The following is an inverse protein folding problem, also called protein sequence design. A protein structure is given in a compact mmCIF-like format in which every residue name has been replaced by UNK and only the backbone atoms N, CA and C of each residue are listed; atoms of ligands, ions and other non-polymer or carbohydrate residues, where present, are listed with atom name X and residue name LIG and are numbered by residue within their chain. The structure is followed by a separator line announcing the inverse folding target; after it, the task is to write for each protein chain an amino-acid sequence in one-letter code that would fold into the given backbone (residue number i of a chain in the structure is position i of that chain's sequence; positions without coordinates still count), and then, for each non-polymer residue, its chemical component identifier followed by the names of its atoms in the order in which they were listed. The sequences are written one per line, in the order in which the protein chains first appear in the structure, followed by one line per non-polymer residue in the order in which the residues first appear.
data_IF_537389030255
#
_entry.id   IF_537389030255
#
_cell.length_a   1.000
_cell.length_b   1.000
_cell.length_c   1.000
_cell.angle_alpha   90.00
_cell.angle_beta   90.00
_cell.angle_gamma   90.00
#
_symmetry.space_group_name_H-M   'P 1'
#
loop_
_entity.id
_entity.type
_entity.pdbx_description
1 polymer ?
#
# COMPACT_ATOMS: atom_id res chain seq x y z
N UNK A 1 -0.10 13.94 4.09
CA UNK A 1 -0.99 13.68 3.30
C UNK A 1 -2.62 12.55 4.28
N UNK A 2 -2.28 12.75 5.47
CA UNK A 2 -3.46 12.08 6.29
C UNK A 2 -4.93 13.07 5.96
N UNK A 3 -4.62 14.59 6.02
CA UNK A 3 -6.12 15.13 5.56
C UNK A 3 -6.65 14.76 4.17
N UNK A 4 -5.90 14.51 2.93
CA UNK A 4 -6.72 13.90 1.61
C UNK A 4 -7.14 12.60 1.90
N UNK A 5 -6.60 11.80 2.82
CA UNK A 5 -6.92 10.57 2.97
C UNK A 5 -8.32 10.16 4.33
N UNK A 6 -8.73 11.44 4.66
CA UNK A 6 -9.29 11.37 5.87
C UNK A 6 -9.20 10.81 7.14
N UNK A 7 -7.88 10.72 7.28
CA UNK A 7 -7.42 10.74 8.52
C UNK A 7 -7.18 12.20 9.44
N UNK A 8 -7.41 13.62 8.86
CA UNK A 8 -7.56 14.67 9.66
C UNK A 8 -8.50 15.47 8.92
N UNK A 9 -9.53 16.48 9.30
CA UNK A 9 -10.74 16.94 8.59
C UNK A 9 -9.58 18.47 7.75
N UNK A 10 -10.02 17.98 5.66
CA UNK A 10 -9.43 19.44 5.85
C UNK A 10 -10.42 20.25 5.43
N UNK A 11 -10.44 21.75 5.49
CA UNK A 11 -10.26 23.00 6.06
C UNK A 11 -10.78 24.04 5.15
N UNK A 12 -10.84 23.23 3.73
CA UNK A 12 -10.92 23.97 1.91
C UNK A 12 -10.35 23.18 1.46
N UNK A 13 -10.73 23.24 0.08
CA UNK A 13 -10.23 23.00 -1.46
C UNK A 13 -11.56 21.61 -1.89
N UNK A 14 -10.85 21.61 -2.84
CA UNK A 14 -12.18 20.29 -3.75
C UNK A 14 -10.87 19.07 -3.77
N UNK A 15 -11.26 18.08 -3.67
CA UNK A 15 -10.39 16.45 -4.14
C UNK A 15 -11.23 16.14 -5.43
N UNK A 16 -10.71 15.64 -6.25
CA UNK A 16 -11.00 15.38 -7.37
C UNK A 16 -10.32 13.49 -7.85
N UNK A 17 -10.66 12.27 -8.02
CA UNK A 17 -10.52 11.34 -8.37
C UNK A 17 -11.16 10.92 -9.70
N UNK A 18 -10.23 11.02 -10.73
CA UNK A 18 -10.86 10.65 -12.27
C UNK A 18 -11.68 11.91 -12.95
N UNK A 19 -11.47 13.11 -12.52
CA UNK A 19 -12.62 14.04 -12.55
C UNK A 19 -14.13 14.47 -12.15
N UNK A 20 -13.73 13.35 -10.94
CA UNK A 20 -15.11 13.41 -10.17
C UNK A 20 -15.12 13.75 -8.58
N UNK A 21 -15.88 14.27 -8.39
CA UNK A 21 -15.39 15.46 -7.31
C UNK A 21 -15.74 14.12 -5.97
N UNK A 22 -14.59 14.07 -5.12
CA UNK A 22 -15.07 13.32 -3.72
C UNK A 22 -15.01 14.17 -2.48
N UNK A 23 -15.52 13.47 -1.43
CA UNK A 23 -15.82 14.41 0.32
C UNK A 23 -15.13 12.93 0.50
N UNK A 24 -14.36 13.83 1.29
CA UNK A 24 -13.65 12.25 2.14
C UNK A 24 -13.36 13.27 3.42
N UNK A 25 -14.25 12.58 4.42
CA UNK A 25 -14.17 12.61 5.84
C UNK A 25 -13.56 11.68 6.81
N UNK A 26 -13.69 10.44 6.37
CA UNK A 26 -12.71 9.65 6.75
C UNK A 26 -12.27 8.64 5.99
N UNK A 27 -11.31 7.57 6.29
CA UNK A 27 -10.44 6.48 5.45
C UNK A 27 -11.38 5.57 4.58
N UNK A 28 -12.54 4.97 5.36
CA UNK A 28 -13.09 4.32 4.21
C UNK A 28 -13.61 4.97 2.90
N UNK A 29 -14.15 5.94 2.62
CA UNK A 29 -14.44 6.77 1.67
C UNK A 29 -13.52 7.21 0.69
N UNK A 30 -12.17 7.24 1.38
CA UNK A 30 -10.60 7.30 0.56
C UNK A 30 -10.63 5.78 -0.37
N UNK A 31 -10.74 4.62 0.10
CA UNK A 31 -10.66 3.72 -0.02
C UNK A 31 -11.42 3.49 -1.09
N UNK A 32 -13.23 3.77 -0.52
CA UNK A 32 -14.22 3.83 -1.64
C UNK A 32 -13.86 4.35 -2.98
N UNK A 33 -13.31 5.45 -2.85
CA UNK A 33 -13.07 6.16 -4.31
C UNK A 33 -11.77 5.69 -4.59
N UNK A 34 -11.26 4.47 -4.54
CA UNK A 34 -10.07 4.41 -5.51
C UNK A 34 -8.58 4.80 -4.40
N UNK A 35 -8.79 5.66 -3.71
CA UNK A 35 -7.30 6.45 -3.05
C UNK A 35 -6.91 5.31 -1.96
N UNK A 36 -5.74 5.15 -1.81
CA UNK A 36 -5.01 4.61 -0.77
C UNK A 36 -3.60 4.92 -0.35
N UNK A 37 -3.22 4.95 0.99
CA UNK A 37 -2.53 5.45 1.42
C UNK A 37 -1.35 4.31 2.14
N UNK A 38 -0.11 4.07 1.71
CA UNK A 38 1.07 3.65 2.97
C UNK A 38 1.65 4.67 3.14
N UNK A 39 1.19 4.49 5.15
CA UNK A 39 1.91 5.38 5.68
C UNK A 39 3.22 5.49 5.96
N UNK A 40 4.16 6.14 6.54
CA UNK A 40 5.28 5.99 7.02
C UNK A 40 5.96 5.46 7.97
N UNK A 41 5.09 5.22 9.16
CA UNK A 41 5.29 4.08 9.92
C UNK A 41 4.49 2.52 9.39
N UNK A 42 5.86 1.58 8.83
CA UNK A 42 4.99 0.24 8.26
C UNK A 42 5.02 -0.01 9.81
N UNK A 43 5.50 -0.11 10.94
CA UNK A 43 5.35 -1.23 11.98
C UNK A 43 3.99 -1.06 12.82
N UNK A 44 3.61 0.24 12.83
CA UNK A 44 3.10 0.66 13.77
C UNK A 44 1.49 0.55 12.94
N UNK A 45 1.60 1.08 11.97
CA UNK A 45 0.12 1.86 10.79
C UNK A 45 0.36 0.84 9.48
N UNK A 46 1.70 0.14 9.17
CA UNK A 46 1.66 -0.42 8.07
C UNK A 46 1.02 -2.23 7.72
N UNK A 47 1.79 -2.77 8.41
CA UNK A 47 1.62 -4.29 9.00
C UNK A 47 0.76 -4.80 10.12
N UNK A 48 0.56 -5.84 9.91
CA UNK A 48 -0.36 -6.83 11.04
C UNK A 48 0.92 -7.42 11.22
N UNK A 49 1.65 -7.52 12.63
CA UNK A 49 2.49 -8.09 12.76
C UNK A 49 2.19 -9.80 12.93
N UNK A 50 1.48 -10.07 14.16
CA UNK A 50 1.35 -11.58 13.92
C UNK A 50 0.63 -12.29 12.99
N UNK A 51 0.43 -11.73 11.93
CA UNK A 51 -0.08 -12.25 10.91
C UNK A 51 0.78 -12.75 9.54
N UNK A 52 0.75 -13.77 8.81
CA UNK A 52 1.24 -14.36 7.64
C UNK A 52 1.44 -13.24 6.76
N UNK A 53 2.73 -13.35 6.13
CA UNK A 53 2.77 -12.37 4.77
C UNK A 53 1.77 -12.46 3.54
N UNK A 54 1.00 -13.99 3.15
CA UNK A 54 -0.41 -14.21 3.05
C UNK A 54 -1.72 -13.43 3.30
N UNK A 55 -1.34 -13.11 4.73
CA UNK A 55 -2.41 -12.30 5.50
C UNK A 55 -2.42 -10.78 5.07
N UNK A 56 -1.17 -10.50 5.17
CA UNK A 56 -0.83 -9.54 5.44
C UNK A 56 -0.74 -8.64 3.85
N UNK A 57 -0.50 -9.23 2.76
CA UNK A 57 -0.98 -8.73 1.33
C UNK A 57 -2.96 -8.88 1.06
N UNK A 58 -3.39 -10.22 1.32
CA UNK A 58 -5.01 -10.15 1.12
C UNK A 58 -5.79 -9.58 1.77
N UNK A 59 -5.60 -9.00 2.91
CA UNK A 59 -6.32 -8.76 4.01
C UNK A 59 -7.05 -7.37 4.15
N UNK A 60 -6.84 -6.23 2.75
CA UNK A 60 -7.76 -5.16 2.53
C UNK A 60 -8.62 -5.66 1.35
N UNK A 61 -8.08 -6.27 0.18
CA UNK A 61 -9.04 -6.84 -0.60
C UNK A 61 -9.92 -8.43 -0.70
N UNK A 62 -9.96 -9.24 0.79
CA UNK A 62 -10.30 -10.33 1.46
C UNK A 62 -12.04 -9.85 0.99
N UNK A 63 -12.15 -8.50 1.36
CA UNK A 63 -13.60 -8.32 1.20
C UNK A 63 -14.58 -8.42 0.24
N UNK A 64 -14.00 -8.49 -0.96
CA UNK A 64 -14.32 -8.47 -2.38
C UNK A 64 -14.37 -9.86 -2.95
N UNK A 65 -13.55 -10.94 -2.51
CA UNK A 65 -13.99 -11.86 -2.56
C UNK A 65 -14.21 -13.36 -1.56
N UNK A 66 -14.58 -13.10 -0.87
CA UNK A 66 -15.52 -13.84 0.61
C UNK A 66 -16.93 -14.37 -0.53
N UNK A 67 -16.58 -15.87 -0.15
CA UNK A 67 -18.19 -16.34 -0.40
C UNK A 67 -19.58 -16.31 0.39
N UNK A 68 -20.44 -16.38 0.01
CA UNK A 68 -21.57 -16.27 0.54
C UNK A 68 -20.87 -15.32 1.53
N UNK A 69 -20.81 -14.34 1.38
CA UNK A 69 -20.75 -13.03 2.64
C UNK A 69 -19.74 -13.22 3.87
N UNK A 70 -19.07 -14.73 3.96
CA UNK A 70 -18.30 -14.55 5.29
C UNK A 70 -17.40 -15.92 5.05
N UNK A 71 -17.51 -16.91 4.17
CA UNK A 71 -16.44 -18.02 3.51
C UNK A 71 -15.51 -17.24 2.97
N UNK A 72 -14.13 -17.50 3.23
CA UNK A 72 -12.36 -17.03 2.84
C UNK A 72 -12.34 -17.78 1.67
N UNK A 73 -11.84 -17.37 0.84
CA UNK A 73 -11.62 -17.87 -0.58
C UNK A 73 -10.11 -17.83 -0.48
N UNK A 74 -9.86 -19.26 0.56
CA UNK A 74 -8.53 -19.56 0.58
C UNK A 74 -7.52 -19.87 -1.18
N UNK A 75 -8.42 -20.53 -1.98
CA UNK A 75 -7.97 -20.23 -3.54
C UNK A 75 -7.19 -18.81 -4.40
N UNK A 76 -8.20 -18.04 -3.58
CA UNK A 76 -7.94 -16.86 -4.31
C UNK A 76 -6.74 -16.22 -3.74
N UNK A 77 -6.97 -16.52 -2.21
CA UNK A 77 -5.84 -16.26 -1.08
C UNK A 77 -4.59 -16.01 -1.38
N UNK A 78 -3.97 -17.52 -2.10
CA UNK A 78 -3.48 -18.14 -2.16
C UNK A 78 -2.32 -17.95 -3.53
N UNK A 79 -3.27 -17.58 -4.64
CA UNK A 79 -2.87 -17.34 -5.97
C UNK A 79 -1.95 -15.76 -6.04
N UNK A 80 -3.60 -15.19 -5.40
CA UNK A 80 -2.92 -13.50 -5.35
C UNK A 80 -1.56 -13.27 -4.48
N UNK A 81 -1.52 -13.73 -3.09
CA UNK A 81 -0.26 -13.81 -2.67
C UNK A 81 0.57 -14.28 -2.97
N UNK A 82 0.91 -15.46 -3.83
CA UNK A 82 1.92 -16.24 -4.49
C UNK A 82 2.59 -15.18 -5.87
N UNK A 83 0.98 -14.70 -6.23
CA UNK A 83 1.61 -13.51 -7.48
C UNK A 83 2.31 -11.79 -7.39
N UNK A 84 2.18 -11.59 -6.43
CA UNK A 84 2.55 -10.74 -5.62
C UNK A 84 3.91 -10.71 -4.94
N UNK A 85 3.99 -12.12 -4.34
CA UNK A 85 5.33 -12.27 -4.13
C UNK A 85 6.83 -12.65 -4.92
N UNK A 86 5.77 -13.42 -6.19
CA UNK A 86 6.73 -13.44 -7.26
C UNK A 86 6.90 -11.92 -8.02
N UNK A 87 5.90 -11.57 -8.27
CA UNK A 87 5.81 -10.27 -8.82
C UNK A 87 6.90 -8.82 -8.31
N UNK A 88 6.77 -8.35 -7.27
CA UNK A 88 7.35 -7.82 -6.29
C UNK A 88 8.79 -8.43 -5.98
N UNK A 89 9.15 -9.48 -6.13
CA UNK A 89 10.40 -10.18 -5.57
C UNK A 89 10.72 -10.10 -3.81
N UNK A 90 9.25 -10.15 -3.67
CA UNK A 90 9.45 -10.49 -1.89
C UNK A 90 10.03 -11.85 -1.43
N UNK A 91 11.37 -11.47 -0.37
CA UNK A 91 11.99 -12.35 -0.49
C UNK A 91 11.68 -12.88 1.15
N UNK A 92 10.44 -14.42 1.24
CA UNK A 92 10.58 -15.08 2.56
C UNK A 92 10.03 -16.46 1.98
N UNK A 93 10.62 -17.29 3.18
CA UNK A 93 10.78 -18.61 3.25
C UNK A 93 9.08 -19.06 2.51
N UNK A 94 8.06 -17.98 2.59
CA UNK A 94 6.75 -18.93 2.44
C UNK A 94 5.35 -17.81 2.28
N UNK A 95 4.51 -17.90 1.83
CA UNK A 95 3.69 -16.54 2.40
C UNK A 95 3.08 -17.13 3.67
N UNK A 96 3.42 -18.12 4.33
CA UNK A 96 2.43 -18.44 5.79
C UNK A 96 3.78 -17.60 6.46
N UNK A 97 4.84 -17.40 6.06
CA UNK A 97 5.70 -17.10 7.33
C UNK A 97 4.53 -15.20 7.46
N UNK A 98 5.68 -16.17 9.22
CA UNK A 98 5.19 -13.92 9.79
C UNK A 98 5.43 -12.96 9.47
N UNK A 99 4.82 -11.88 8.90
CA UNK A 99 5.70 -11.06 7.75
C UNK A 99 6.67 -10.18 8.92
N UNK A 100 6.55 -10.13 10.16
CA UNK A 100 7.03 -9.40 11.56
C UNK A 100 8.45 -9.95 11.47
N UNK A 101 8.53 -11.06 10.61
CA UNK A 101 10.34 -11.51 10.70
C UNK A 101 11.05 -11.24 9.55
N UNK A 102 10.18 -10.64 8.38
CA UNK A 102 10.83 -10.03 7.03
C UNK A 102 11.78 -8.89 7.28
N UNK A 103 12.60 -8.66 6.40
CA UNK A 103 13.45 -6.86 6.46
C UNK A 103 12.81 -6.54 6.09
N UNK A 104 12.71 -4.81 6.72
CA UNK A 104 12.01 -4.08 6.33
C UNK A 104 11.48 -3.50 5.06
N UNK A 105 13.10 -3.85 3.69
CA UNK A 105 11.98 -3.60 2.54
C UNK A 105 11.55 -5.06 1.98
N UNK A 106 11.31 -6.14 2.46
CA UNK A 106 10.16 -7.53 1.79
C UNK A 106 8.99 -6.90 2.74
N UNK A 107 8.98 -6.63 3.97
CA UNK A 107 7.60 -6.26 4.34
C UNK A 107 7.15 -4.81 3.17
N UNK A 108 7.78 -3.98 3.52
CA UNK A 108 7.17 -3.14 2.17
C UNK A 108 6.71 -3.53 1.03
N UNK A 109 7.54 -3.81 0.80
CA UNK A 109 7.08 -4.89 -0.95
C UNK A 109 6.07 -5.77 -0.43
N UNK A 110 5.58 -6.30 1.09
CA UNK A 110 4.06 -7.03 0.93
C UNK A 110 3.00 -6.05 1.20
N UNK A 111 3.31 -4.65 2.16
CA UNK A 111 2.61 -3.57 1.75
C UNK A 111 1.95 -2.92 0.59
N UNK A 112 2.91 -3.01 -0.26
CA UNK A 112 2.58 -2.01 -1.18
C UNK A 112 1.73 -3.25 -2.16
N UNK A 113 2.60 -5.18 -2.10
CA UNK A 113 0.96 -6.31 -2.52
C UNK A 113 -0.35 -5.58 -1.90
N UNK A 114 -0.70 -5.38 -0.95
CA UNK A 114 -1.89 -5.32 -0.26
C UNK A 114 -2.49 -4.29 -0.93
N UNK A 115 -1.78 -3.35 -1.23
CA UNK A 115 -2.59 -2.02 -1.98
C UNK A 115 -2.91 -2.27 -3.50
N UNK A 116 -1.85 -3.19 -3.91
CA UNK A 116 -1.88 -3.80 -5.64
C UNK A 116 -2.73 -4.74 -5.86
N UNK A 117 -3.46 -5.31 -4.44
CA UNK A 117 -4.62 -5.96 -4.65
C UNK A 117 -5.70 -5.58 -4.56
N UNK A 118 -5.95 -4.38 -3.98
CA UNK A 118 -7.34 -3.24 -4.26
C UNK A 118 -7.11 -2.85 -5.33
N UNK A 119 -8.61 -2.43 -6.19
CA UNK A 119 -9.37 -1.48 -7.18
C UNK A 119 -8.45 -0.18 -6.69
N UNK A 120 -7.48 -0.20 -6.74
CA UNK A 120 -6.85 1.84 -6.88
C UNK A 120 -6.94 2.01 -8.04
N UNK A 121 -7.07 3.42 -7.59
CA UNK A 121 -6.84 4.57 -8.99
C UNK A 121 -5.49 5.45 -8.66
N UNK A 122 -5.95 5.95 -7.44
CA UNK A 122 -4.49 6.95 -6.88
C UNK A 122 -4.32 5.87 -5.24
N UNK A 123 -2.74 6.19 -5.20
CA UNK A 123 -1.67 5.94 -4.22
C UNK A 123 -0.85 7.08 -3.91
N UNK A 124 -0.98 7.22 -2.06
CA UNK A 124 -0.61 7.98 -1.33
C UNK A 124 0.73 7.51 -0.55
N UNK A 125 1.81 7.55 -1.04
CA UNK A 125 2.96 6.90 -0.44
C UNK A 125 3.45 7.89 0.63
N UNK A 126 3.87 7.91 1.74
CA UNK A 126 4.41 8.63 2.67
C UNK A 126 5.54 7.99 3.05
N UNK A 127 6.96 8.83 2.59
CA UNK A 127 8.02 8.22 2.94
C UNK A 127 8.47 6.88 3.00
N UNK A 128 8.11 6.20 2.03
CA UNK A 128 7.81 4.67 1.60
C UNK A 128 9.57 3.68 1.75
N UNK A 129 10.45 4.79 1.85
CA UNK A 129 11.57 3.81 2.28
C UNK A 129 12.62 4.32 3.50
N UNK A 130 11.45 4.72 4.48
CA UNK A 130 11.90 5.11 5.53
C UNK A 130 12.19 3.48 6.67
N UNK A 131 13.43 3.72 7.42
CA UNK A 131 14.07 2.57 7.91
C UNK A 131 14.26 1.36 6.87
N UNK A 132 14.22 1.59 5.82
CA UNK A 132 14.71 0.65 5.03
C UNK A 132 16.44 0.46 4.35
N UNK A 133 17.15 -0.43 4.17
CA UNK A 133 18.79 -0.13 3.92
C UNK A 133 18.59 0.21 2.46
N UNK A 134 19.41 0.88 2.81
CA UNK A 134 20.21 1.90 0.84
C UNK A 134 19.71 0.26 -0.16
N UNK A 135 20.60 -0.63 -0.08
CA UNK A 135 20.31 -1.85 -1.15
C UNK A 135 18.60 -1.60 -1.46
N UNK A 136 17.58 -1.96 -0.87
CA UNK A 136 16.56 -2.39 -0.96
C UNK A 136 15.61 -1.02 -1.12
N UNK A 137 16.57 -0.04 -1.24
CA UNK A 137 15.70 1.18 -1.73
C UNK A 137 14.90 1.31 -2.67
N UNK A 138 16.43 1.02 -3.58
CA UNK A 138 16.26 1.07 -4.86
C UNK A 138 15.24 0.07 -5.62
N UNK A 139 15.26 -1.39 -4.80
CA UNK A 139 14.32 -2.22 -5.24
C UNK A 139 12.83 -1.34 -4.91
N UNK A 140 12.51 -0.84 -3.82
CA UNK A 140 10.98 -0.10 -4.01
C UNK A 140 10.95 1.03 -4.71
N UNK A 141 11.51 1.91 -4.86
CA UNK A 141 11.68 2.79 -6.46
C UNK A 141 11.83 2.17 -7.45
N UNK A 142 12.01 1.45 -7.76
CA UNK A 142 11.35 0.71 -8.81
C UNK A 142 10.39 0.09 -9.35
N UNK A 143 10.04 -0.66 -8.02
CA UNK A 143 8.55 -1.04 -8.33
C UNK A 143 7.79 0.59 -7.98
N UNK A 144 7.56 1.11 -7.79
CA UNK A 144 7.01 2.59 -7.65
C UNK A 144 6.66 3.03 -9.32
N UNK A 145 8.16 3.22 -9.68
CA UNK A 145 8.31 3.66 -11.11
C UNK A 145 7.67 2.99 -11.98
N UNK A 146 7.96 1.65 -11.78
CA UNK A 146 7.38 0.51 -12.76
C UNK A 146 5.58 0.77 -12.46
N UNK A 147 4.99 0.76 -11.32
CA UNK A 147 3.77 1.13 -11.28
C UNK A 147 3.15 2.04 -12.08
N UNK A 148 4.17 3.16 -11.43
CA UNK A 148 3.55 4.87 -12.04
C UNK A 148 3.83 4.81 -13.93
N UNK A 149 4.87 3.78 -13.96
CA UNK A 149 4.95 4.04 -16.20
C UNK A 149 4.14 3.19 -16.50
N UNK A 150 3.81 2.06 -15.76
CA UNK A 150 2.71 0.86 -16.24
C UNK A 150 1.04 1.16 -16.10
N UNK A 151 0.45 2.10 -17.40
CA UNK A 151 -1.25 2.45 -17.85
C UNK A 151 -1.73 3.39 -16.57
N UNK A 152 -1.93 5.06 -17.20
CA UNK A 152 -2.79 5.35 -17.77
C UNK A 152 -3.78 5.72 -17.14
N UNK A 153 -4.08 4.97 -15.54
CA UNK A 153 -5.58 5.52 -14.96
C UNK A 153 -5.03 5.21 -13.72
N UNK A 154 -3.73 5.15 -12.99
CA UNK A 154 -3.58 4.93 -11.53
C UNK A 154 -2.42 6.25 -11.26
N UNK A 155 -2.63 6.60 -10.57
CA UNK A 155 -2.14 7.95 -9.97
C UNK A 155 -0.98 7.17 -8.45
N UNK A 156 0.25 8.11 -8.72
CA UNK A 156 0.62 7.65 -8.01
C UNK A 156 1.59 8.97 -7.35
N UNK A 157 1.19 9.17 -6.47
CA UNK A 157 1.65 10.19 -5.21
C UNK A 157 2.64 10.45 -4.30
N UNK A 158 4.00 10.59 -4.56
CA UNK A 158 5.31 10.37 -3.78
C UNK A 158 5.69 12.13 -2.67
N UNK A 159 5.23 11.62 -1.16
CA UNK A 159 6.05 13.02 -0.21
C UNK A 159 7.08 12.80 -0.24
N UNK A 160 8.04 13.36 -0.39
CA UNK A 160 9.62 13.52 -0.63
C UNK A 160 9.76 13.75 0.53
N UNK A 161 10.66 13.31 1.39
CA UNK A 161 11.47 13.71 2.91
C UNK A 161 11.56 15.15 2.51
N UNK A 162 11.16 16.23 3.30
CA UNK A 162 11.51 17.69 3.89
C UNK A 162 12.96 17.63 3.77
N UNK A 163 13.55 18.32 2.74
CA UNK A 163 15.43 17.95 2.48
C UNK A 163 15.35 18.87 3.52
N UNK A 164 16.55 19.10 4.34
CA UNK A 164 16.85 20.01 5.26
C UNK A 164 17.41 21.22 4.02
N UNK A 165 16.80 22.34 3.91
CA UNK A 165 17.56 23.23 2.87
C UNK A 165 18.56 23.70 3.52
N UNK A 166 19.27 23.80 2.32
CA UNK A 166 20.69 23.64 2.72
C UNK A 166 21.43 25.38 3.57
N UNK A 167 22.08 25.23 4.61
CA UNK A 167 22.76 26.73 5.09
C UNK A 167 23.80 26.28 4.22
N UNK A 168 23.62 28.02 3.48
CA UNK A 168 24.70 28.34 2.65
C UNK A 168 25.76 28.78 3.85
#
# INVERSE_FOLDING_TARGET
MKGLFGGTQITGGQVYIDGQPVSIRKPAQAIQAGMMLCPEDRKAEGIIPVHSVRDNINISARRKHIHAGCLINNAWEADNADQHIQSLNIKTPGPEQLIMNLSGGNQQKAILGRWLSEEMKVILLDEPTRGIDVGAKHEIYNVIYGLAASRCRRGVCLQRPAGSAGRR
#
